data_IF_864747142337
#
_entry.id   IF_864747142337
#
_cell.length_a   1.000
_cell.length_b   1.000
_cell.length_c   1.000
_cell.angle_alpha   90.00
_cell.angle_beta   90.00
_cell.angle_gamma   90.00
#
_symmetry.space_group_name_H-M   'P 1'
#
loop_
_entity.id
_entity.type
_entity.pdbx_description
1 polymer ?
#
# COMPACT_ATOMS: atom_id res chain seq x y z
N UNK A 1 -3.03 -5.78 21.54
CA UNK A 1 -3.04 -6.16 20.88
C UNK A 1 -3.52 -5.83 20.15
N UNK A 2 -3.65 -6.11 19.77
CA UNK A 2 -3.80 -6.12 19.30
C UNK A 2 -3.76 -6.78 18.71
N UNK A 3 -3.75 -7.11 18.62
CA UNK A 3 -3.80 -7.47 17.78
C UNK A 3 -4.05 -8.25 17.80
N UNK A 4 -3.80 -8.30 18.18
CA UNK A 4 -3.20 -9.21 18.10
C UNK A 4 -4.64 -9.88 17.53
N UNK A 5 -4.78 -10.21 17.22
CA UNK A 5 -5.98 -10.70 16.90
C UNK A 5 -6.03 -10.02 15.44
N UNK A 6 -4.93 -11.10 14.73
CA UNK A 6 -4.92 -11.39 13.78
C UNK A 6 -4.86 -12.56 13.07
N UNK A 7 -6.20 -13.12 12.73
CA UNK A 7 -6.46 -14.49 12.54
C UNK A 7 -7.75 -14.26 11.99
N UNK A 8 -7.71 -14.09 10.30
CA UNK A 8 -8.54 -13.85 9.39
C UNK A 8 -9.90 -14.68 9.45
N UNK A 9 -9.26 -16.12 9.61
CA UNK A 9 -9.95 -17.20 9.87
C UNK A 9 -11.29 -17.02 10.68
N UNK A 10 -10.78 -16.36 11.81
CA UNK A 10 -12.09 -16.35 13.08
C UNK A 10 -13.22 -15.16 12.46
N UNK A 11 -13.34 -14.37 11.41
CA UNK A 11 -14.13 -13.32 11.14
C UNK A 11 -14.37 -13.34 9.72
N UNK A 12 -14.16 -14.57 8.97
CA UNK A 12 -14.78 -14.83 7.50
C UNK A 12 -15.80 -14.77 7.14
N UNK A 13 -17.04 -14.75 8.53
CA UNK A 13 -18.11 -14.44 8.32
C UNK A 13 -19.06 -13.55 8.01
N UNK A 14 -18.27 -12.59 8.55
CA UNK A 14 -18.90 -11.37 8.29
C UNK A 14 -18.49 -10.26 8.66
N UNK A 15 -17.45 -9.79 9.52
CA UNK A 15 -16.81 -8.45 9.45
C UNK A 15 -15.16 -8.61 9.40
N UNK A 16 -14.89 -9.82 8.35
CA UNK A 16 -13.43 -9.94 8.87
C UNK A 16 -12.37 -9.67 8.73
N UNK A 17 -11.26 -9.56 9.50
CA UNK A 17 -10.26 -9.24 8.77
C UNK A 17 -8.98 -10.01 8.33
N UNK A 18 -8.89 -9.58 6.82
CA UNK A 18 -8.27 -10.54 6.01
C UNK A 18 -7.13 -9.12 5.52
N UNK A 19 -5.45 -9.78 6.54
CA UNK A 19 -4.45 -8.86 6.32
C UNK A 19 -3.74 -9.36 4.94
N UNK A 20 -3.23 -8.83 4.15
CA UNK A 20 -2.54 -9.08 3.20
C UNK A 20 -1.21 -8.13 3.13
N UNK A 21 -0.13 -8.16 2.25
CA UNK A 21 1.06 -7.53 2.19
C UNK A 21 1.00 -7.42 0.35
N UNK A 22 0.76 -5.83 0.44
CA UNK A 22 0.51 -5.69 -1.08
C UNK A 22 1.37 -5.07 -1.40
N UNK A 23 1.53 -5.46 -2.72
CA UNK A 23 3.22 -4.10 -3.71
C UNK A 23 2.56 -3.51 -5.01
N UNK A 24 3.23 -2.76 -4.81
CA UNK A 24 2.51 -1.17 -5.81
C UNK A 24 3.71 -0.78 -6.66
N UNK A 25 3.98 -1.39 -7.79
CA UNK A 25 5.11 -0.79 -8.73
C UNK A 25 4.74 0.00 -9.60
N UNK A 26 6.33 1.13 -9.50
CA UNK A 26 5.99 1.84 -10.73
C UNK A 26 6.28 1.61 -12.28
N UNK A 27 5.52 1.95 -12.90
CA UNK A 27 5.58 1.19 -14.74
C UNK A 27 7.12 1.72 -15.38
N UNK A 28 7.78 0.59 -15.90
CA UNK A 28 8.90 0.64 -16.36
C UNK A 28 9.86 0.10 -15.10
N UNK A 29 9.69 -0.01 -13.54
CA UNK A 29 10.58 0.27 -12.91
C UNK A 29 11.42 1.88 -12.78
N UNK A 30 11.01 2.72 -12.92
CA UNK A 30 11.39 4.41 -12.74
C UNK A 30 11.07 4.18 -11.28
N UNK A 31 12.41 5.11 -10.68
CA UNK A 31 12.59 5.26 -9.43
C UNK A 31 12.63 6.26 -8.81
N UNK A 32 10.90 6.56 -9.57
CA UNK A 32 10.19 7.86 -8.84
C UNK A 32 10.14 8.38 -7.50
N UNK A 33 10.41 7.18 -6.62
CA UNK A 33 10.42 7.29 -5.03
C UNK A 33 11.28 7.72 -4.74
N UNK A 34 12.77 7.39 -5.69
CA UNK A 34 13.51 8.89 -5.29
C UNK A 34 13.52 9.79 -4.89
N UNK A 35 12.80 10.48 -5.84
CA UNK A 35 12.04 11.71 -5.61
C UNK A 35 11.61 12.12 -4.22
N UNK A 36 12.28 12.98 -3.32
CA UNK A 36 11.22 12.68 -2.12
C UNK A 36 10.23 13.77 -2.33
N UNK A 37 9.52 14.75 -2.92
CA UNK A 37 8.65 15.51 -3.15
C UNK A 37 7.74 14.23 -3.79
N UNK A 38 7.90 13.22 -4.85
CA UNK A 38 6.89 12.45 -5.17
C UNK A 38 6.45 11.51 -4.21
N UNK A 39 7.77 10.60 -3.22
CA UNK A 39 7.62 10.13 -2.20
C UNK A 39 6.05 10.26 -1.16
N UNK A 40 6.72 11.64 -0.86
CA UNK A 40 6.08 12.20 0.34
C UNK A 40 4.51 12.50 -0.13
N UNK A 41 3.96 13.36 -1.55
CA UNK A 41 3.27 13.75 -1.87
C UNK A 41 2.27 11.98 -2.08
N UNK A 42 2.96 10.51 -2.61
CA UNK A 42 2.45 9.64 -2.94
C UNK A 42 2.09 9.13 -1.26
N UNK A 43 2.57 9.12 -0.31
CA UNK A 43 2.50 8.83 1.28
C UNK A 43 0.99 9.46 1.74
N UNK A 44 0.99 10.90 1.33
CA UNK A 44 -0.09 11.48 1.92
C UNK A 44 -1.51 11.12 0.73
N UNK A 45 -1.10 10.91 -0.35
CA UNK A 45 -2.76 10.27 -0.78
C UNK A 45 -3.12 9.20 -0.62
N UNK A 46 -1.63 8.36 -0.43
CA UNK A 46 -2.18 6.55 0.35
C UNK A 46 -2.99 7.20 1.41
N UNK A 47 -2.54 7.31 2.52
CA UNK A 47 -3.06 8.12 3.76
C UNK A 47 -5.10 8.29 3.48
N UNK A 48 -5.20 9.56 2.25
CA UNK A 48 -6.19 10.05 1.62
C UNK A 48 -7.00 8.53 0.91
N UNK A 49 -6.26 7.56 0.07
CA UNK A 49 -7.54 6.74 -0.54
C UNK A 49 -7.60 5.83 0.65
N UNK A 50 -6.76 5.73 2.28
CA UNK A 50 -7.48 3.96 2.90
C UNK A 50 -8.16 5.13 3.42
N UNK A 51 -8.42 6.42 4.10
CA UNK A 51 -9.33 7.24 4.89
C UNK A 51 -10.54 6.80 4.01
N UNK A 52 -10.51 7.83 2.71
CA UNK A 52 -11.80 7.50 2.11
C UNK A 52 -12.47 6.67 1.70
N UNK A 53 -11.95 5.35 1.89
CA UNK A 53 -12.35 3.89 1.89
C UNK A 53 -12.66 2.94 2.45
N UNK A 54 -12.21 3.60 3.67
CA UNK A 54 -12.04 2.76 5.45
C UNK A 54 -11.80 1.40 5.00
N UNK A 55 -10.15 1.97 4.71
CA UNK A 55 -9.11 0.63 4.48
C UNK A 55 -8.12 0.80 5.80
N UNK A 56 -8.59 -0.31 6.72
CA UNK A 56 -7.44 -0.18 7.47
C UNK A 56 -6.17 -0.83 7.51
N UNK A 57 -5.11 -0.22 7.99
CA UNK A 57 -3.35 -0.62 7.40
C UNK A 57 -3.07 -0.47 8.52
N UNK A 58 -1.47 -1.30 8.44
CA UNK A 58 -0.57 -1.33 9.39
C UNK A 58 0.54 -0.75 9.38
N UNK A 59 1.15 -1.18 8.10
CA UNK A 59 2.51 -0.10 7.91
C UNK A 59 2.27 -0.32 6.24
N UNK A 60 3.24 0.80 6.17
CA UNK A 60 3.53 0.91 4.45
C UNK A 60 5.15 1.42 4.42
N UNK A 61 5.57 1.19 3.17
CA UNK A 61 6.95 1.46 3.06
C UNK A 61 7.58 1.54 1.62
N UNK A 62 8.20 2.91 1.28
CA UNK A 62 8.68 2.76 0.08
C UNK A 62 9.77 2.03 -0.03
N UNK A 63 10.24 1.63 -1.88
CA UNK A 63 11.54 1.35 -2.38
C UNK A 63 11.49 2.45 -3.10
N UNK A 64 12.42 2.35 -4.34
CA UNK A 64 12.69 2.96 -5.26
C UNK A 64 11.95 3.42 -6.57
N UNK A 65 11.34 2.10 -6.49
CA UNK A 65 10.01 2.16 -7.69
C UNK A 65 9.01 0.84 -6.85
N UNK A 66 8.98 0.70 -6.13
CA UNK A 66 7.31 0.38 -5.36
C UNK A 66 7.08 0.64 -4.34
N UNK A 67 5.75 0.29 -3.85
CA UNK A 67 5.69 0.68 -2.24
C UNK A 67 4.70 -0.82 -1.80
N UNK A 68 5.19 -1.33 -0.47
CA UNK A 68 4.79 -2.11 0.21
C UNK A 68 3.58 -1.50 1.27
N UNK A 69 2.31 -2.82 1.31
CA UNK A 69 1.51 -2.25 2.18
C UNK A 69 1.17 -3.23 3.15
N UNK A 70 0.82 -3.09 3.81
CA UNK A 70 0.15 -4.34 5.09
C UNK A 70 -1.30 -3.67 5.51
N UNK A 71 -2.62 -4.08 4.65
CA UNK A 71 -3.88 -3.37 4.75
C UNK A 71 -4.55 -4.68 5.06
N UNK A 72 -5.76 -4.00 5.60
CA UNK A 72 -6.64 -5.27 5.93
C UNK A 72 -7.81 -4.96 4.37
N UNK A 73 -8.43 -6.20 3.79
CA UNK A 73 -9.19 -5.88 2.67
C UNK A 73 -10.70 -5.58 3.48
N UNK A 74 -10.55 -5.98 4.44
CA UNK A 74 -12.15 -6.21 5.06
C UNK A 74 -13.04 -6.85 4.06
N UNK A 75 -14.23 -6.54 4.11
CA UNK A 75 -15.18 -6.69 2.57
C UNK A 75 -14.81 -6.91 0.96
N UNK A 76 -13.60 -5.97 0.81
CA UNK A 76 -13.10 -5.79 -0.49
C UNK A 76 -12.55 -7.05 -1.02
N UNK A 77 -12.86 -7.18 -2.26
CA UNK A 77 -12.02 -8.60 -2.93
C UNK A 77 -10.39 -7.48 -3.25
N UNK A 78 -9.45 -8.37 -3.71
CA UNK A 78 -8.11 -8.18 -4.07
C UNK A 78 -8.48 -6.43 -5.26
N UNK A 79 -8.72 -7.31 -6.40
CA UNK A 79 -9.06 -6.11 -7.47
C UNK A 79 -9.73 -5.12 -7.22
N UNK A 80 -10.76 -4.93 -5.75
CA UNK A 80 -11.85 -4.17 -6.09
C UNK A 80 -10.59 -2.61 -5.28
N UNK A 81 -9.77 -3.57 -3.96
CA UNK A 81 -9.59 -2.99 -3.50
C UNK A 81 -7.65 -1.97 -3.90
N UNK A 82 -7.17 -2.72 -4.59
CA UNK A 82 -6.23 -1.92 -5.71
C UNK A 82 -6.57 -0.94 -6.32
N UNK A 83 -7.86 -1.32 -7.34
CA UNK A 83 -8.42 -0.52 -7.91
C UNK A 83 -8.49 1.22 -7.31
N UNK A 84 -9.24 0.85 -5.90
CA UNK A 84 -9.64 2.09 -5.16
C UNK A 84 -8.95 2.79 -5.25
N UNK A 85 -6.89 2.23 -4.71
CA UNK A 85 -5.70 3.08 -4.29
C UNK A 85 -5.48 3.27 -5.12
N UNK A 86 -4.95 2.55 -6.38
CA UNK A 86 -4.35 3.23 -7.23
C UNK A 86 -5.05 4.33 -8.25
N UNK A 87 -6.12 3.77 -7.85
CA UNK A 87 -7.01 4.83 -9.52
C UNK A 87 -7.19 6.16 -8.83
N UNK A 88 -7.54 6.16 -7.53
CA UNK A 88 -6.96 7.51 -6.70
C UNK A 88 -6.15 8.39 -6.58
N UNK A 89 -4.79 7.26 -6.29
CA UNK A 89 -3.75 8.32 -5.95
C UNK A 89 -2.68 8.48 -7.06
N UNK A 90 -2.87 7.28 -8.11
CA UNK A 90 -2.73 7.93 -9.50
C UNK A 90 -3.32 9.57 -10.00
N UNK A 91 -4.62 9.08 -9.97
CA UNK A 91 -5.10 10.81 -10.81
C UNK A 91 -4.90 11.40 -9.68
N UNK A 92 -4.88 11.62 -8.37
CA UNK A 92 -4.81 13.21 -7.97
C UNK A 92 -3.06 13.44 -8.37
N UNK A 93 -2.34 12.41 -8.16
CA UNK A 93 -0.48 12.73 -8.17
C UNK A 93 -0.49 13.09 -9.48
N UNK A 94 -1.09 12.87 -10.72
CA UNK A 94 -0.90 13.48 -11.96
C UNK A 94 -2.01 15.05 -11.83
N UNK A 95 -2.80 15.06 -11.13
CA UNK A 95 -3.09 16.46 -11.15
C UNK A 95 -2.14 17.73 -10.54
N UNK A 96 -1.67 16.80 -9.33
CA UNK A 96 -0.41 17.63 -8.98
C UNK A 96 0.69 17.86 -9.36
N UNK A 97 1.26 17.14 -9.72
CA UNK A 97 2.28 17.01 -10.65
C UNK A 97 2.23 16.18 -12.18
N UNK A 98 1.84 17.09 -13.15
CA UNK A 98 1.23 17.07 -14.44
C UNK A 98 2.75 16.56 -15.08
N UNK A 99 3.91 16.59 -14.41
CA UNK A 99 5.28 16.37 -15.50
C UNK A 99 5.10 15.09 -15.13
N UNK A 100 4.50 13.92 -14.06
CA UNK A 100 4.77 12.42 -13.85
C UNK A 100 3.94 11.76 -15.20
N UNK A 101 3.05 12.41 -16.20
CA UNK A 101 2.40 11.93 -17.02
C UNK A 101 3.74 11.67 -18.13
N UNK A 102 4.21 13.17 -18.19
CA UNK A 102 5.28 13.24 -19.92
C UNK A 102 6.06 12.74 -19.58
N UNK A 103 6.51 11.51 -19.95
CA UNK A 103 7.69 10.90 -20.53
C UNK A 103 7.79 10.42 -21.84
N UNK A 104 8.71 9.74 -22.35
CA UNK A 104 9.07 9.47 -23.25
C UNK A 104 8.11 7.95 -23.69
N UNK A 105 7.91 7.43 -22.26
CA UNK A 105 7.43 6.28 -22.55
C UNK A 105 5.50 6.40 -22.14
N UNK A 106 4.84 5.67 -23.29
CA UNK A 106 3.85 5.70 -23.50
C UNK A 106 3.11 5.32 -21.83
N UNK A 107 1.46 5.94 -21.37
CA UNK A 107 1.33 5.62 -20.54
C UNK A 107 2.15 6.13 -18.98
N UNK A 108 3.23 7.15 -19.28
CA UNK A 108 3.65 7.80 -18.00
C UNK A 108 4.65 6.99 -17.39
N UNK A 109 4.66 7.51 -15.83
CA UNK A 109 5.37 6.78 -15.16
C UNK A 109 4.81 6.13 -13.96
N UNK A 110 3.81 6.16 -14.01
CA UNK A 110 2.95 5.65 -12.27
C UNK A 110 2.77 4.49 -12.59
N UNK A 111 2.41 3.79 -11.51
CA UNK A 111 1.97 2.00 -11.27
C UNK A 111 1.91 1.51 -12.91
N UNK A 112 2.52 0.24 -12.96
CA UNK A 112 2.61 -0.67 -14.14
C UNK A 112 0.98 -1.09 -14.03
N UNK A 113 0.89 -2.04 -15.21
CA UNK A 113 -0.04 -2.41 -15.36
C UNK A 113 -0.06 -4.11 -14.88
N UNK A 114 -1.18 -4.32 -14.51
CA UNK A 114 -0.96 -5.31 -13.32
C UNK A 114 -0.43 -5.62 -12.12
N UNK A 115 -0.46 -4.33 -11.70
CA UNK A 115 0.63 -4.44 -10.23
C UNK A 115 -0.29 -4.61 -9.00
N UNK A 116 -1.33 -5.19 -9.09
CA UNK A 116 -1.63 -5.43 -7.42
C UNK A 116 -1.00 -7.07 -7.42
N UNK A 117 0.19 -7.15 -7.24
CA UNK A 117 1.03 -7.92 -7.65
C UNK A 117 2.07 -8.57 -6.49
N UNK A 118 1.97 -9.61 -5.75
CA UNK A 118 0.93 -10.55 -5.11
C UNK A 118 0.40 -9.71 -3.87
N UNK A 119 -0.25 -9.68 -3.54
CA UNK A 119 -0.85 -9.58 -2.22
C UNK A 119 -1.10 -10.93 -1.64
N UNK A 120 0.11 -11.09 -0.37
CA UNK A 120 0.53 -12.29 0.21
C UNK A 120 0.22 -12.15 1.52
N UNK A 121 -1.30 -13.42 1.74
CA UNK A 121 -1.90 -13.69 3.00
C UNK A 121 -1.42 -13.60 3.93
N UNK A 122 -1.82 -12.77 5.00
CA UNK A 122 -1.34 -12.69 6.24
C UNK A 122 -2.04 -13.35 7.55
N UNK A 123 -1.57 -14.45 8.07
CA UNK A 123 -2.77 -15.36 8.53
C UNK A 123 -2.84 -15.74 10.19
N UNK A 124 -1.74 -14.99 10.21
CA UNK A 124 -1.45 -15.13 11.78
C UNK A 124 -0.56 -14.25 12.21
N UNK A 125 0.20 -14.31 13.84
CA UNK A 125 1.12 -12.67 13.94
C UNK A 125 2.78 -13.33 13.51
N UNK A 126 3.07 -14.50 13.14
CA UNK A 126 3.98 -14.63 12.81
C UNK A 126 4.77 -14.26 11.37
N UNK A 127 3.06 -14.41 10.75
CA UNK A 127 3.26 -13.80 9.65
C UNK A 127 3.45 -12.26 9.32
N UNK A 128 2.47 -11.37 9.96
CA UNK A 128 2.95 -10.30 10.66
C UNK A 128 3.97 -9.44 10.55
N UNK A 129 4.63 -10.61 11.62
CA UNK A 129 5.55 -9.63 12.29
C UNK A 129 6.68 -9.87 11.31
N UNK A 130 6.50 -10.93 10.32
CA UNK A 130 7.93 -11.32 9.29
C UNK A 130 7.79 -10.19 8.28
N UNK A 131 6.45 -10.06 7.84
CA UNK A 131 6.43 -8.89 6.86
C UNK A 131 6.50 -6.99 7.61
N UNK A 132 6.08 -7.13 8.87
CA UNK A 132 6.27 -5.59 9.40
C UNK A 132 8.08 -5.73 9.29
N UNK A 133 8.60 -6.79 9.44
CA UNK A 133 10.36 -6.85 9.74
C UNK A 133 10.96 -6.49 8.05
N UNK A 134 10.01 -7.09 7.61
CA UNK A 134 10.30 -7.11 6.38
C UNK A 134 10.33 -5.22 5.24
N UNK A 135 9.38 -4.71 5.89
CA UNK A 135 9.20 -3.16 5.92
C UNK A 135 9.98 -2.85 6.24
N UNK A 136 10.28 -2.95 7.65
CA UNK A 136 11.34 -1.87 8.25
C UNK A 136 12.70 -2.07 7.69
N UNK A 137 13.23 -2.91 6.50
CA UNK A 137 14.38 -3.02 5.54
C UNK A 137 14.18 -2.52 4.20
N UNK A 138 13.31 -1.78 4.02
CA UNK A 138 13.06 -1.09 2.78
C UNK A 138 13.65 0.34 2.75
N UNK A 139 13.97 0.81 1.47
CA UNK A 139 14.71 1.78 1.45
C UNK A 139 14.35 3.18 1.91
N UNK A 140 13.18 3.16 1.88
CA UNK A 140 12.35 4.48 2.64
C UNK A 140 11.17 3.45 3.49
N UNK A 141 11.92 3.15 4.44
CA UNK A 141 11.27 2.37 5.38
C UNK A 141 10.52 3.02 6.46
N UNK A 142 9.20 2.96 6.70
CA UNK A 142 8.25 3.90 6.87
C UNK A 142 7.70 3.68 8.17
N UNK A 143 6.44 4.22 7.43
CA UNK A 143 5.41 4.17 8.56
C UNK A 143 4.96 3.71 9.16
N UNK A 144 4.50 3.20 10.30
CA UNK A 144 3.54 2.45 11.13
C UNK A 144 2.43 3.08 11.68
N UNK A 145 1.13 2.45 11.58
CA UNK A 145 0.13 3.12 12.46
C UNK A 145 -0.14 2.67 13.67
N UNK A 146 0.06 3.11 14.24
CA UNK A 146 0.33 3.26 15.03
C UNK A 146 0.43 3.20 16.12
N UNK A 147 0.47 3.47 16.07
CA UNK A 147 1.32 3.15 16.53
C UNK A 147 1.08 3.85 16.86
N UNK A 148 1.31 3.42 16.80
CA UNK A 148 0.94 3.78 17.05
C UNK A 148 0.42 3.49 17.82
N UNK A 149 0.77 4.14 18.81
CA UNK A 149 0.60 4.04 19.08
C UNK A 149 0.34 3.89 19.28
N UNK A 150 0.06 4.12 19.41
CA UNK A 150 -0.93 3.86 20.04
C UNK A 150 -1.11 3.43 20.94
N UNK A 151 -0.67 2.91 20.86
CA UNK A 151 -1.04 2.72 21.29
C UNK A 151 -0.74 2.22 22.44
#
# INVERSE_FOLDING_TARGET
MISMKINPVRYSSAVGEVWVMATFKIKYCNKIFDIRSVRELTEALLNEAFQLNSIRWRKYAFDSDHVHMILDLGLYDRPTIAKKIKGYVAKELFMLMPWLKKNKWEGGYFWGSGLWNPASDIRNVQDMNFYLDYLDKQKYAAKGQTVLSSY
#
